data_IF_406008918233
#
_entry.id   IF_406008918233
#
_cell.length_a   1.000
_cell.length_b   1.000
_cell.length_c   1.000
_cell.angle_alpha   90.00
_cell.angle_beta   90.00
_cell.angle_gamma   90.00
#
_symmetry.space_group_name_H-M   'P 1'
#
loop_
_entity.id
_entity.type
_entity.pdbx_description
1 polymer ?
#
# COMPACT_ATOMS: atom_id res chain seq x y z
N UNK A 1 -21.87 -43.53 -49.20
CA UNK A 1 -22.53 -42.90 -48.18
C UNK A 1 -22.10 -42.93 -46.63
N UNK A 2 -20.87 -42.29 -46.29
CA UNK A 2 -20.78 -42.60 -45.13
C UNK A 2 -20.86 -40.85 -44.35
N UNK A 3 -21.88 -41.17 -43.41
CA UNK A 3 -22.15 -40.18 -42.15
C UNK A 3 -21.15 -39.94 -41.34
N UNK A 4 -20.42 -38.94 -41.35
CA UNK A 4 -19.15 -38.52 -40.28
C UNK A 4 -20.19 -37.79 -39.36
N UNK A 5 -20.57 -38.14 -38.04
CA UNK A 5 -20.31 -37.56 -36.74
C UNK A 5 -19.68 -36.84 -36.52
N UNK A 6 -19.72 -35.24 -36.52
CA UNK A 6 -19.05 -34.10 -35.72
C UNK A 6 -19.68 -34.05 -34.43
N UNK A 7 -18.83 -34.67 -33.36
CA UNK A 7 -18.94 -34.63 -32.31
C UNK A 7 -18.43 -32.97 -31.82
N UNK A 8 -19.08 -31.70 -31.10
CA UNK A 8 -18.82 -31.20 -31.07
C UNK A 8 -18.27 -30.84 -29.46
N UNK A 9 -16.80 -30.48 -29.24
CA UNK A 9 -16.07 -30.70 -28.26
C UNK A 9 -16.93 -29.50 -27.39
N UNK A 10 -17.55 -28.89 -26.70
CA UNK A 10 -18.11 -27.81 -25.81
C UNK A 10 -16.98 -27.53 -25.09
N UNK A 11 -16.00 -26.65 -25.57
CA UNK A 11 -14.76 -25.83 -24.48
C UNK A 11 -15.02 -25.08 -23.66
N UNK A 12 -15.14 -25.48 -22.56
CA UNK A 12 -15.95 -24.60 -21.28
C UNK A 12 -14.52 -23.58 -21.13
N UNK A 13 -14.93 -22.30 -21.42
CA UNK A 13 -13.96 -21.42 -21.25
C UNK A 13 -13.87 -21.15 -20.16
N UNK A 14 -12.87 -21.69 -19.13
CA UNK A 14 -12.93 -20.70 -18.38
C UNK A 14 -12.89 -19.39 -18.18
N UNK A 15 -13.37 -18.45 -18.10
CA UNK A 15 -13.78 -17.14 -17.82
C UNK A 15 -12.76 -17.27 -16.35
N UNK A 16 -11.50 -16.43 -16.30
CA UNK A 16 -11.26 -15.69 -15.11
C UNK A 16 -11.72 -15.50 -14.72
N UNK A 17 -12.83 -15.77 -13.75
CA UNK A 17 -13.45 -14.68 -12.42
C UNK A 17 -12.16 -13.77 -12.27
N UNK A 18 -12.38 -12.48 -13.24
CA UNK A 18 -11.26 -11.12 -12.53
C UNK A 18 -12.46 -10.96 -11.06
N UNK A 19 -11.39 -11.70 -9.90
CA UNK A 19 -12.67 -11.82 -8.59
C UNK A 19 -12.33 -10.36 -7.70
N UNK A 20 -11.52 -9.13 -8.56
CA UNK A 20 -11.28 -8.50 -7.84
C UNK A 20 -11.74 -7.06 -7.98
N UNK A 21 -12.68 -7.12 -9.41
CA UNK A 21 -13.71 -5.99 -9.64
C UNK A 21 -14.90 -6.65 -8.83
N UNK A 22 -14.94 -6.65 -7.47
CA UNK A 22 -16.03 -6.94 -6.70
C UNK A 22 -16.99 -5.73 -6.05
N UNK A 23 -16.31 -4.23 -6.79
CA UNK A 23 -16.73 -3.08 -6.56
C UNK A 23 -16.05 -2.39 -5.18
N UNK A 24 -15.06 -3.59 -4.24
CA UNK A 24 -14.14 -2.89 -3.32
C UNK A 24 -12.40 -2.77 -3.88
N UNK A 25 -12.19 -1.80 -2.80
CA UNK A 25 -10.60 -1.16 -2.70
C UNK A 25 -10.24 -1.76 -4.00
N UNK A 26 -10.71 -0.33 -5.01
CA UNK A 26 -9.79 0.12 -5.84
C UNK A 26 -8.61 0.63 -5.93
N UNK A 27 -8.74 1.60 -5.05
CA UNK A 27 -7.61 2.52 -4.35
C UNK A 27 -7.34 2.15 -3.32
N UNK A 28 -5.76 2.62 -2.70
CA UNK A 28 -5.75 1.97 -1.59
C UNK A 28 -6.12 1.81 -0.69
N UNK A 29 -6.31 1.33 0.42
CA UNK A 29 -7.25 1.61 2.12
C UNK A 29 -6.58 3.04 3.07
N UNK A 30 -7.22 3.74 3.12
CA UNK A 30 -6.11 4.83 4.46
C UNK A 30 -7.10 4.55 5.46
N UNK A 31 -6.36 4.33 6.60
CA UNK A 31 -7.67 4.11 7.63
C UNK A 31 -6.34 4.02 8.75
N UNK A 32 -6.51 3.62 9.89
CA UNK A 32 -6.26 3.29 11.38
C UNK A 32 -5.65 1.63 11.73
N UNK A 33 -5.15 1.27 11.79
CA UNK A 33 -5.29 0.17 12.79
C UNK A 33 -4.05 0.59 14.16
N UNK A 34 -4.90 -0.64 15.02
CA UNK A 34 -4.53 -0.47 16.45
C UNK A 34 -2.98 -0.78 16.68
N UNK A 35 -2.33 -1.22 16.02
CA UNK A 35 -1.58 -2.43 16.62
C UNK A 35 -0.41 -1.67 16.70
N UNK A 36 0.36 -1.11 16.06
CA UNK A 36 1.68 -0.33 16.43
C UNK A 36 2.05 0.58 17.55
N UNK A 37 0.43 0.98 17.67
CA UNK A 37 0.02 2.18 18.91
C UNK A 37 -0.18 0.92 20.51
N UNK A 38 -1.17 0.25 20.05
CA UNK A 38 -2.00 -0.48 21.62
C UNK A 38 -1.70 -1.93 21.67
N UNK A 39 -0.80 -2.32 20.45
CA UNK A 39 -0.64 -4.25 20.47
C UNK A 39 -2.10 -4.66 21.26
N UNK A 40 -1.62 -5.62 22.17
CA UNK A 40 -3.27 -6.17 22.68
C UNK A 40 -3.83 -5.01 23.99
N UNK A 41 -3.62 -4.47 24.13
CA UNK A 41 -4.15 -3.36 24.55
C UNK A 41 -5.27 -2.03 24.02
N UNK A 42 -6.23 -2.92 23.60
CA UNK A 42 -7.65 -2.24 22.95
C UNK A 42 -8.93 -2.47 23.33
N UNK A 43 -10.19 -1.70 23.40
CA UNK A 43 -11.36 -1.48 23.36
C UNK A 43 -12.27 -1.45 22.80
N UNK A 44 -13.66 -1.52 23.19
CA UNK A 44 -14.55 -0.35 22.23
C UNK A 44 -14.39 0.71 22.79
N UNK A 45 -13.74 1.24 23.72
CA UNK A 45 -14.17 3.29 23.91
C UNK A 45 -12.62 3.67 23.34
N UNK A 46 -11.52 2.72 23.39
CA UNK A 46 -10.46 3.37 22.27
C UNK A 46 -10.61 3.32 21.00
N UNK A 47 -11.34 2.23 20.32
CA UNK A 47 -11.79 2.56 19.16
C UNK A 47 -12.59 3.39 18.89
N UNK A 48 -13.45 3.92 19.78
CA UNK A 48 -14.35 4.96 19.41
C UNK A 48 -14.13 6.69 19.63
N UNK A 49 -13.10 6.16 20.28
CA UNK A 49 -12.05 7.64 20.81
C UNK A 49 -11.10 7.92 19.74
N UNK A 50 -10.79 6.39 19.18
CA UNK A 50 -9.84 7.03 17.57
C UNK A 50 -10.94 7.30 16.96
N UNK A 51 -11.76 6.86 16.34
CA UNK A 51 -12.66 6.80 15.10
C UNK A 51 -12.63 8.60 15.57
N UNK A 52 -13.15 9.00 16.47
CA UNK A 52 -13.80 10.48 17.07
C UNK A 52 -12.55 11.16 16.68
N UNK A 53 -11.10 10.91 17.02
CA UNK A 53 -9.95 11.61 16.84
C UNK A 53 -9.34 11.83 15.83
N UNK A 54 -9.84 10.74 14.33
CA UNK A 54 -9.52 11.02 13.52
C UNK A 54 -10.07 12.02 12.71
N UNK A 55 -11.46 12.08 12.85
CA UNK A 55 -12.51 13.19 12.89
C UNK A 55 -12.30 14.54 13.30
N UNK A 56 -11.50 14.64 14.23
CA UNK A 56 -11.78 16.25 14.59
C UNK A 56 -10.79 16.62 14.49
N UNK A 57 -9.58 15.50 14.01
CA UNK A 57 -8.46 15.95 13.56
C UNK A 57 -8.35 15.80 12.04
N UNK A 58 -9.20 15.95 11.40
CA UNK A 58 -9.42 16.05 10.00
C UNK A 58 -9.01 15.16 8.97
N UNK A 59 -8.94 13.96 9.77
CA UNK A 59 -8.01 12.77 9.40
C UNK A 59 -9.09 12.54 8.19
N UNK A 60 -10.38 12.20 8.74
CA UNK A 60 -11.48 11.50 7.98
C UNK A 60 -11.76 12.72 6.58
N UNK A 61 -11.44 13.94 6.87
CA UNK A 61 -11.38 14.78 5.78
C UNK A 61 -10.67 14.56 4.51
N UNK A 62 -9.16 14.31 5.07
CA UNK A 62 -7.80 14.05 4.03
C UNK A 62 -7.86 12.43 3.52
N UNK A 63 -9.17 11.62 4.03
CA UNK A 63 -9.47 10.56 3.06
C UNK A 63 -9.41 9.34 4.44
N UNK A 64 -8.76 9.07 5.45
CA UNK A 64 -8.78 7.76 6.13
C UNK A 64 -10.09 8.00 6.82
N UNK A 65 -10.28 6.84 6.11
CA UNK A 65 -11.65 6.30 6.69
C UNK A 65 -12.39 4.95 7.25
N UNK A 66 -11.06 4.16 7.38
CA UNK A 66 -11.05 3.28 7.99
C UNK A 66 -10.65 2.84 9.24
N UNK A 67 -11.31 2.58 10.60
CA UNK A 67 -10.80 2.39 11.56
C UNK A 67 -10.75 0.73 11.84
N UNK A 68 -9.75 0.13 11.88
CA UNK A 68 -9.54 -1.34 12.11
C UNK A 68 -8.77 -1.59 13.46
N UNK A 69 -9.37 -2.45 14.17
CA UNK A 69 -8.99 -3.61 14.91
C UNK A 69 -7.78 -4.57 14.47
N UNK A 70 -7.11 -4.56 15.22
CA UNK A 70 -5.81 -5.48 14.86
C UNK A 70 -6.30 -7.18 15.93
N UNK A 71 -4.79 -7.43 16.02
CA UNK A 71 -5.41 -9.17 16.87
C UNK A 71 -6.05 -8.44 18.49
N UNK A 72 -6.30 -9.66 19.62
CA UNK A 72 -6.11 -9.84 20.66
C UNK A 72 -7.85 -8.94 21.07
N UNK A 73 -8.59 -9.38 20.08
CA UNK A 73 -10.17 -9.07 20.42
C UNK A 73 -10.73 -10.03 21.07
N UNK A 74 -10.49 -11.44 20.60
CA UNK A 74 -11.37 -12.10 21.22
C UNK A 74 -11.14 -12.55 22.51
N UNK A 75 -11.88 -13.50 22.76
CA UNK A 75 -11.54 -14.72 23.94
C UNK A 75 -10.70 -15.90 23.16
N UNK A 76 -10.12 -16.11 23.84
CA UNK A 76 -9.22 -17.40 23.90
C UNK A 76 -9.89 -18.77 23.30
N UNK A 77 -11.18 -18.82 23.75
CA UNK A 77 -11.76 -20.56 23.48
C UNK A 77 -13.17 -19.63 22.22
N UNK A 78 -13.27 -20.65 21.64
CA UNK A 78 -14.52 -20.19 20.84
C UNK A 78 -15.54 -20.83 21.54
N UNK A 79 -17.22 -20.48 21.09
CA UNK A 79 -18.61 -21.17 21.26
C UNK A 79 -18.32 -22.51 21.28
N UNK A 80 -19.15 -23.03 21.91
CA UNK A 80 -19.56 -24.66 21.87
C UNK A 80 -19.61 -24.95 20.51
N UNK A 81 -20.44 -23.86 19.79
CA UNK A 81 -20.65 -23.58 18.01
C UNK A 81 -19.75 -23.64 17.40
N UNK A 82 -18.44 -23.11 17.70
CA UNK A 82 -17.62 -22.91 17.35
C UNK A 82 -16.95 -21.56 16.47
N UNK A 83 -17.70 -20.85 16.79
CA UNK A 83 -17.79 -19.69 16.75
C UNK A 83 -16.43 -18.61 17.35
N UNK A 84 -16.18 -17.54 17.03
CA UNK A 84 -14.98 -16.77 17.57
C UNK A 84 -16.36 -15.75 18.60
N UNK A 85 -15.78 -15.51 19.70
CA UNK A 85 -16.47 -14.70 20.64
C UNK A 85 -15.71 -13.53 20.94
N UNK A 86 -16.23 -12.53 20.59
CA UNK A 86 -15.58 -11.14 21.03
C UNK A 86 -15.34 -11.01 22.90
N UNK A 87 -13.83 -10.35 22.99
CA UNK A 87 -13.79 -10.45 24.21
C UNK A 87 -15.06 -9.73 25.52
N UNK A 88 -15.91 -10.20 26.23
CA UNK A 88 -16.66 -9.91 26.81
C UNK A 88 -16.48 -8.71 28.03
N UNK A 89 -15.28 -8.25 28.37
CA UNK A 89 -14.79 -7.03 28.73
C UNK A 89 -14.56 -6.02 28.46
N UNK A 90 -13.68 -6.25 27.27
CA UNK A 90 -13.28 -5.45 26.73
C UNK A 90 -14.23 -4.92 25.56
N UNK A 91 -15.15 -5.47 24.97
CA UNK A 91 -16.01 -5.04 23.86
C UNK A 91 -17.84 -5.98 24.48
N UNK A 92 -18.09 -5.19 26.15
CA UNK A 92 -19.08 -5.34 26.20
C UNK A 92 -19.97 -4.89 25.50
N UNK A 93 -20.10 -3.98 24.77
CA UNK A 93 -21.41 -3.71 23.78
C UNK A 93 -21.65 -4.42 22.81
N UNK A 94 -20.52 -5.57 22.64
CA UNK A 94 -20.88 -6.22 21.37
C UNK A 94 -20.30 -5.71 20.17
N UNK A 95 -19.42 -6.55 19.52
CA UNK A 95 -19.04 -5.87 17.99
C UNK A 95 -20.01 -5.13 17.14
N UNK A 96 -20.96 -5.86 16.55
CA UNK A 96 -22.09 -4.72 15.89
C UNK A 96 -22.38 -3.68 16.89
N UNK A 97 -22.34 -3.80 17.78
CA UNK A 97 -22.89 -2.08 18.53
C UNK A 97 -21.45 -1.07 17.93
N UNK A 98 -20.71 -1.55 18.60
CA UNK A 98 -19.39 -1.28 18.07
C UNK A 98 -18.92 -0.49 16.28
N UNK A 99 -19.32 -1.55 15.78
CA UNK A 99 -19.42 -1.33 14.03
C UNK A 99 -20.76 -0.01 13.93
N UNK A 100 -21.45 -0.18 14.22
CA UNK A 100 -22.85 0.74 14.16
C UNK A 100 -22.65 1.64 14.52
N UNK A 101 -21.98 2.42 15.45
CA UNK A 101 -21.29 3.23 16.01
C UNK A 101 -20.19 3.77 15.21
N UNK A 102 -19.36 3.40 14.60
CA UNK A 102 -18.28 3.76 14.06
C UNK A 102 -18.85 3.92 12.69
N UNK A 103 -19.69 3.27 12.30
CA UNK A 103 -20.62 3.71 10.37
C UNK A 103 -21.40 4.93 10.77
N UNK A 104 -21.66 5.32 12.07
CA UNK A 104 -22.66 6.20 12.26
C UNK A 104 -21.39 7.62 12.18
N UNK A 105 -20.03 7.43 12.73
CA UNK A 105 -19.17 8.57 12.26
C UNK A 105 -18.84 8.68 11.04
N UNK A 106 -19.28 7.66 10.24
CA UNK A 106 -19.07 7.64 8.32
C UNK A 106 -18.09 7.06 8.60
N UNK A 107 -16.70 6.28 9.04
CA UNK A 107 -15.83 5.59 8.90
C UNK A 107 -16.65 3.96 8.46
N UNK A 108 -15.68 3.00 7.80
CA UNK A 108 -15.61 2.11 8.22
C UNK A 108 -14.75 1.22 9.11
N UNK A 109 -14.85 0.35 9.07
CA UNK A 109 -13.71 -0.53 10.14
C UNK A 109 -13.81 -2.25 9.74
N UNK A 110 -12.10 -2.73 9.85
CA UNK A 110 -11.87 -3.81 9.70
C UNK A 110 -11.86 -4.43 10.50
N UNK A 111 -11.62 -6.01 10.86
CA UNK A 111 -11.27 -7.03 11.62
C UNK A 111 -10.25 -7.26 11.43
N UNK A 112 -9.26 -8.03 12.26
CA UNK A 112 -8.03 -9.35 11.95
C UNK A 112 -8.42 -10.87 12.30
N UNK A 113 -7.96 -11.46 11.66
CA UNK A 113 -8.16 -12.58 11.68
C UNK A 113 -7.03 -13.55 10.89
N UNK A 114 -6.10 -15.21 10.94
CA UNK A 114 -5.11 -15.88 10.95
C UNK A 114 -5.69 -16.85 9.60
N UNK A 115 -4.57 -17.58 9.12
CA UNK A 115 -4.79 -18.67 8.44
C UNK A 115 -4.23 -19.62 8.82
N UNK A 116 -4.32 -19.83 10.25
CA UNK A 116 -3.67 -21.11 10.75
C UNK A 116 -4.80 -21.29 12.14
N UNK A 117 -3.81 -22.14 12.66
CA UNK A 117 -4.88 -22.82 13.90
C UNK A 117 -5.12 -21.23 15.07
N UNK A 118 -4.57 -20.26 15.54
CA UNK A 118 -4.25 -19.42 16.30
C UNK A 118 -3.72 -17.83 15.53
N UNK A 119 -4.25 -16.98 16.20
CA UNK A 119 -3.64 -15.54 15.67
C UNK A 119 -2.16 -15.44 16.40
N UNK A 120 -1.21 -14.51 15.80
CA UNK A 120 0.03 -14.21 16.01
C UNK A 120 0.35 -13.90 17.81
N UNK A 121 -1.01 -13.55 18.20
CA UNK A 121 -1.26 -13.31 19.71
C UNK A 121 -1.96 -14.27 20.52
N UNK A 122 -2.48 -15.71 19.52
CA UNK A 122 -2.79 -16.91 20.90
C UNK A 122 -4.03 -16.92 20.56
N UNK A 123 -4.84 -16.03 19.38
CA UNK A 123 -6.24 -16.60 19.82
C UNK A 123 -7.06 -16.75 18.88
N UNK A 124 -8.03 -17.33 18.76
CA UNK A 124 -8.57 -18.48 17.58
C UNK A 124 -8.05 -18.12 16.31
N UNK A 125 -7.44 -18.71 15.49
CA UNK A 125 -7.21 -18.54 13.78
C UNK A 125 -8.29 -18.92 13.44
N UNK A 126 -8.43 -18.86 11.92
CA UNK A 126 -9.05 -19.06 11.32
C UNK A 126 -9.55 -20.03 10.48
N UNK A 127 -8.56 -20.86 10.36
CA UNK A 127 -8.38 -22.23 9.54
C UNK A 127 -9.24 -23.48 9.81
N UNK A 128 -9.85 -23.63 8.65
CA UNK A 128 -10.91 -24.77 8.74
C UNK A 128 -12.61 -23.65 9.30
N UNK A 129 -12.43 -22.47 9.60
CA UNK A 129 -13.82 -22.22 9.66
C UNK A 129 -13.75 -21.43 9.15
N UNK A 130 -13.45 -20.95 7.69
CA UNK A 130 -12.96 -20.10 7.08
C UNK A 130 -14.90 -19.10 6.44
N UNK A 131 -15.38 -19.73 6.04
CA UNK A 131 -16.72 -19.58 5.91
C UNK A 131 -17.37 -19.14 6.82
N UNK A 132 -17.24 -19.78 8.52
CA UNK A 132 -18.11 -19.42 9.70
C UNK A 132 -17.48 -17.77 10.29
N UNK A 133 -16.42 -17.92 9.85
CA UNK A 133 -15.60 -16.93 10.71
C UNK A 133 -16.03 -15.64 9.97
N UNK A 134 -15.35 -16.00 8.54
CA UNK A 134 -16.18 -14.77 7.46
C UNK A 134 -17.66 -14.21 8.09
N UNK A 135 -18.17 -15.22 8.05
CA UNK A 135 -19.90 -14.93 8.05
C UNK A 135 -20.30 -13.80 9.60
N UNK A 136 -19.43 -14.48 10.82
CA UNK A 136 -19.05 -13.56 11.50
C UNK A 136 -19.18 -12.23 11.65
N UNK A 137 -17.73 -11.97 10.99
CA UNK A 137 -17.16 -11.03 10.72
C UNK A 137 -18.10 -9.81 9.92
N UNK A 138 -18.90 -10.30 8.93
CA UNK A 138 -19.82 -9.86 8.13
C UNK A 138 -21.53 -9.55 8.96
N UNK A 139 -21.52 -10.43 10.12
CA UNK A 139 -22.87 -9.93 11.11
C UNK A 139 -22.67 -9.21 11.89
N UNK A 140 -21.00 -9.25 12.43
CA UNK A 140 -20.93 -7.31 13.33
C UNK A 140 -20.05 -6.43 12.66
N UNK A 141 -20.54 -6.77 11.39
CA UNK A 141 -20.54 -5.24 10.41
C UNK A 141 -19.34 -4.99 9.80
N UNK A 142 -18.30 -5.84 9.91
CA UNK A 142 -16.83 -5.10 9.52
C UNK A 142 -16.61 -5.07 7.92
N UNK A 143 -16.07 -4.15 7.31
CA UNK A 143 -15.88 -4.13 5.89
C UNK A 143 -14.30 -4.68 5.64
N UNK A 144 -13.52 -4.91 6.34
CA UNK A 144 -12.18 -4.99 6.19
C UNK A 144 -11.93 -6.58 6.47
N UNK A 145 -10.82 -7.46 5.99
CA UNK A 145 -10.25 -8.07 6.74
C UNK A 145 -8.93 -8.05 6.80
N UNK A 146 -8.04 -8.00 8.09
CA UNK A 146 -6.60 -7.96 7.66
C UNK A 146 -6.48 -9.84 8.21
N UNK A 147 -5.82 -10.53 7.46
CA UNK A 147 -5.37 -12.02 7.49
C UNK A 147 -4.35 -12.67 7.40
N UNK A 148 -3.76 -13.07 8.70
CA UNK A 148 -2.23 -13.11 9.15
C UNK A 148 -1.90 -14.61 8.81
N UNK A 149 -0.72 -15.20 8.64
CA UNK A 149 -0.32 -16.28 8.56
C UNK A 149 0.47 -17.07 9.91
N UNK A 150 0.37 -16.44 10.98
CA UNK A 150 0.82 -17.74 12.28
C UNK A 150 0.52 -18.52 12.64
N UNK A 151 0.95 -19.33 13.44
CA UNK A 151 -0.14 -20.82 13.64
C UNK A 151 -0.17 -22.03 12.96
N UNK A 152 0.91 -21.76 11.76
CA UNK A 152 0.73 -22.45 10.52
C UNK A 152 0.21 -24.27 10.87
N UNK A 153 -0.65 -24.82 10.43
CA UNK A 153 -0.98 -25.93 10.50
C UNK A 153 0.25 -26.97 10.06
N UNK A 154 0.50 -28.17 10.13
CA UNK A 154 1.53 -28.75 9.69
C UNK A 154 1.03 -29.49 8.04
N UNK A 155 1.77 -29.60 7.00
CA UNK A 155 2.30 -30.39 5.97
C UNK A 155 0.93 -31.72 5.40
N UNK A 156 0.86 -32.15 6.65
CA UNK A 156 0.09 -33.39 6.70
C UNK A 156 -1.91 -33.12 6.67
N UNK A 157 -2.08 -32.47 7.71
CA UNK A 157 -2.85 -31.48 7.96
C UNK A 157 -3.48 -30.48 6.52
N UNK A 158 -2.90 -29.61 6.48
CA UNK A 158 -3.02 -28.39 5.42
C UNK A 158 -3.44 -28.95 3.83
N UNK A 159 -2.30 -29.89 3.55
CA UNK A 159 -2.07 -30.20 2.30
C UNK A 159 -2.64 -29.60 1.10
N UNK A 160 -1.61 -28.26 1.77
CA UNK A 160 -1.78 -27.11 0.47
C UNK A 160 -0.85 -26.15 0.90
N UNK A 161 -0.54 -25.10 -0.29
CA UNK A 161 0.58 -23.99 0.08
C UNK A 161 -0.10 -23.06 0.57
N UNK A 162 0.60 -21.71 0.80
CA UNK A 162 0.00 -20.51 1.26
C UNK A 162 -1.01 -19.80 0.46
N UNK A 163 -0.68 -19.90 -0.98
CA UNK A 163 -2.06 -19.46 -1.84
C UNK A 163 -3.28 -20.07 -1.85
N UNK A 164 -3.12 -21.40 -1.22
CA UNK A 164 -4.44 -22.53 -0.91
C UNK A 164 -4.84 -21.71 0.19
N UNK A 165 -4.10 -21.36 1.30
CA UNK A 165 -4.36 -20.89 2.75
C UNK A 165 -5.49 -19.66 2.85
N UNK A 166 -5.00 -18.53 1.71
CA UNK A 166 -5.42 -17.29 1.37
C UNK A 166 -7.00 -18.24 0.49
N UNK A 167 -6.86 -18.07 -0.26
CA UNK A 167 -7.82 -18.67 -1.45
C UNK A 167 -8.77 -19.50 -0.65
N UNK A 168 -8.91 -20.11 0.76
CA UNK A 168 -10.10 -20.30 1.32
C UNK A 168 -10.88 -19.50 2.26
N UNK A 169 -10.27 -18.50 2.58
CA UNK A 169 -10.66 -16.93 2.96
C UNK A 169 -11.48 -16.63 1.55
N UNK A 170 -10.80 -16.00 0.80
CA UNK A 170 -11.07 -15.31 -0.27
C UNK A 170 -12.90 -15.78 -0.87
N UNK A 171 -12.70 -17.34 -1.21
CA UNK A 171 -13.59 -17.95 -1.41
C UNK A 171 -14.80 -17.86 -0.23
N UNK A 172 -14.72 -17.65 1.05
CA UNK A 172 -15.66 -17.25 1.66
C UNK A 172 -16.44 -16.09 1.94
N UNK A 173 -15.65 -15.30 1.51
CA UNK A 173 -16.05 -13.93 1.67
C UNK A 173 -16.42 -13.73 0.35
N UNK A 174 -16.32 -14.38 -1.16
CA UNK A 174 -16.40 -14.57 -2.22
C UNK A 174 -17.96 -15.05 -2.12
N UNK A 175 -18.35 -16.05 -1.41
CA UNK A 175 -19.52 -17.02 -1.24
C UNK A 175 -20.49 -16.45 -0.34
N UNK A 176 -19.76 -15.92 0.74
CA UNK A 176 -21.30 -14.87 1.37
C UNK A 176 -21.55 -13.54 0.49
N UNK A 177 -20.61 -12.66 -0.26
CA UNK A 177 -21.29 -11.94 -0.92
C UNK A 177 -22.22 -12.35 -2.03
N UNK A 178 -22.34 -13.36 -2.27
CA UNK A 178 -22.69 -13.68 -3.37
C UNK A 178 -23.87 -14.52 -2.74
N UNK A 179 -24.34 -15.00 -1.43
CA UNK A 179 -25.42 -15.82 -1.22
C UNK A 179 -26.38 -14.85 0.19
N UNK A 180 -25.53 -13.66 0.47
CA UNK A 180 -26.15 -12.52 1.18
C UNK A 180 -26.64 -11.44 0.45
N UNK A 181 -26.06 -10.96 -0.69
CA UNK A 181 -26.17 -10.03 -1.47
C UNK A 181 -25.71 -8.64 -0.18
N UNK A 182 -24.65 -9.21 0.46
CA UNK A 182 -23.95 -7.88 0.90
C UNK A 182 -22.18 -7.89 0.34
N UNK A 183 -21.77 -6.91 0.42
CA UNK A 183 -20.66 -6.14 0.12
C UNK A 183 -19.63 -7.16 0.32
N UNK A 184 -18.90 -7.58 -0.04
CA UNK A 184 -17.63 -8.60 -0.10
C UNK A 184 -16.36 -7.68 1.56
N UNK A 185 -16.36 -8.29 2.01
CA UNK A 185 -15.00 -7.75 2.89
C UNK A 185 -13.43 -7.09 2.08
N UNK A 186 -13.23 -6.24 2.09
CA UNK A 186 -11.41 -5.98 1.70
C UNK A 186 -11.05 -6.99 2.21
N UNK A 187 -10.07 -7.66 1.43
CA UNK A 187 -9.29 -8.89 1.92
C UNK A 187 -7.46 -8.22 1.64
N UNK A 188 -7.26 -8.26 2.46
CA UNK A 188 -5.49 -7.80 2.92
C UNK A 188 -4.49 -8.97 3.63
N UNK A 189 -4.07 -9.92 2.14
CA UNK A 189 -3.06 -10.53 3.16
C UNK A 189 -2.12 -10.11 4.20
N UNK A 190 -1.88 -10.75 4.53
CA UNK A 190 -0.76 -10.48 6.05
C UNK A 190 -0.17 -11.80 5.96
N UNK A 191 0.70 -12.05 5.11
CA UNK A 191 2.06 -13.24 4.98
C UNK A 191 3.19 -12.84 4.26
N UNK A 192 3.47 -11.51 4.59
CA UNK A 192 4.70 -10.65 4.93
C UNK A 192 5.87 -11.09 3.57
N UNK A 193 5.54 -11.13 2.68
CA UNK A 193 5.76 -11.46 0.96
C UNK A 193 6.14 -13.06 1.20
N UNK A 194 5.59 -14.04 1.52
CA UNK A 194 6.29 -15.38 1.59
C UNK A 194 5.74 -15.78 0.14
N UNK A 195 6.02 -16.60 -0.68
CA UNK A 195 6.21 -17.24 -1.56
C UNK A 195 5.25 -16.72 -2.71
N UNK A 196 6.68 -15.29 -2.80
CA UNK A 196 6.17 -14.06 -3.91
C UNK A 196 4.67 -13.70 -3.78
N UNK A 197 4.15 -13.49 -2.88
CA UNK A 197 2.88 -12.95 -3.36
C UNK A 197 2.17 -12.12 -4.68
N UNK A 198 3.08 -10.74 -4.47
CA UNK A 198 2.87 -10.26 -5.58
C UNK A 198 2.68 -10.68 -6.83
N UNK A 199 3.14 -12.23 -7.10
CA UNK A 199 2.72 -12.74 -8.16
C UNK A 199 1.24 -13.75 -8.64
N UNK A 200 0.84 -13.38 -6.98
CA UNK A 200 -0.66 -14.40 -6.97
C UNK A 200 -1.78 -13.63 -6.15
N UNK A 201 -1.38 -12.62 -4.98
CA UNK A 201 -2.22 -11.93 -4.33
C UNK A 201 -3.47 -11.36 -5.35
N UNK A 202 -2.92 -10.64 -6.22
CA UNK A 202 -4.33 -10.24 -6.77
C UNK A 202 -5.08 -10.87 -7.43
N UNK A 203 -5.09 -12.26 -6.98
CA UNK A 203 -6.28 -13.05 -7.72
C UNK A 203 -6.77 -13.14 -6.69
N UNK A 204 -6.85 -13.28 -5.15
CA UNK A 204 -7.42 -13.27 -4.08
C UNK A 204 -7.75 -12.16 -3.18
N UNK A 205 -6.81 -10.90 -3.42
CA UNK A 205 -7.22 -9.87 -1.98
C UNK A 205 -6.93 -8.91 -2.96
N UNK A 206 -7.49 -7.47 -1.95
CA UNK A 206 -6.87 -6.11 -2.21
C UNK A 206 -5.74 -5.51 -2.18
N UNK A 207 -4.70 -6.33 -1.12
CA UNK A 207 -3.49 -6.15 -0.36
C UNK A 207 -2.75 -7.38 0.00
N UNK A 208 -1.26 -7.29 -0.20
CA UNK A 208 -0.65 -8.17 0.70
C UNK A 208 0.49 -7.48 1.14
N UNK A 209 0.85 -7.79 2.12
CA UNK A 209 1.87 -7.59 3.05
C UNK A 209 3.12 -8.18 2.31
N UNK A 210 4.28 -7.63 1.94
CA UNK A 210 5.41 -7.86 1.20
C UNK A 210 6.87 -8.27 2.15
N UNK A 211 6.70 -7.69 3.48
CA UNK A 211 8.00 -8.24 4.33
C UNK A 211 7.06 -8.42 5.29
N UNK A 212 8.14 -8.63 6.50
CA UNK A 212 8.26 -8.59 7.68
C UNK A 212 7.64 -7.56 8.77
N UNK A 213 7.52 -7.27 10.01
CA UNK A 213 6.88 -6.32 10.46
C UNK A 213 7.57 -5.14 10.25
N UNK A 214 7.00 -3.81 9.91
CA UNK A 214 7.70 -2.61 10.14
C UNK A 214 8.35 -2.55 11.80
N UNK A 215 8.99 -1.66 11.57
CA UNK A 215 9.94 -1.10 13.06
C UNK A 215 9.93 0.52 12.72
N UNK A 216 9.38 0.97 13.89
CA UNK A 216 9.70 2.69 13.75
C UNK A 216 11.10 3.30 13.56
N UNK A 217 12.25 2.72 12.85
CA UNK A 217 13.75 3.16 13.03
C UNK A 217 13.98 3.40 11.37
N UNK A 218 14.97 4.00 10.75
CA UNK A 218 15.33 3.92 9.27
C UNK A 218 15.57 2.68 8.67
N UNK A 219 16.50 2.21 9.42
CA UNK A 219 16.91 0.74 9.15
C UNK A 219 15.46 -0.47 8.52
N UNK A 220 14.88 -0.21 9.04
CA UNK A 220 13.24 -1.09 8.54
C UNK A 220 12.63 -0.05 7.37
N UNK A 221 12.65 1.43 7.70
CA UNK A 221 12.03 1.71 6.58
C UNK A 221 12.54 1.89 4.80
N UNK A 222 14.22 1.74 5.39
CA UNK A 222 14.79 1.36 4.01
C UNK A 222 15.30 0.00 3.54
N UNK A 223 15.11 -0.75 4.31
CA UNK A 223 14.86 -2.67 4.48
C UNK A 223 13.36 -2.51 3.59
N UNK A 224 12.05 -2.23 3.76
CA UNK A 224 11.07 -2.42 2.97
C UNK A 224 11.20 -1.59 1.99
N UNK A 225 11.41 -0.37 1.82
CA UNK A 225 11.89 0.55 0.45
C UNK A 225 13.06 -0.27 -0.41
N UNK A 226 13.82 -1.15 0.00
CA UNK A 226 14.91 -1.85 -0.91
C UNK A 226 13.62 -2.66 -1.51
N UNK A 227 13.10 -3.61 -0.69
CA UNK A 227 12.40 -4.95 -1.34
C UNK A 227 11.67 -4.39 -1.84
N UNK A 228 10.64 -3.37 -1.94
CA UNK A 228 9.53 -3.11 -2.34
C UNK A 228 10.28 -2.54 -4.20
N UNK A 229 11.36 -2.12 -4.16
CA UNK A 229 11.79 -1.43 -5.27
C UNK A 229 11.92 -2.48 -6.71
N UNK A 230 12.12 -3.86 -6.31
CA UNK A 230 12.16 -4.56 -7.00
C UNK A 230 10.74 -5.26 -7.56
N UNK A 231 9.70 -4.66 -6.94
CA UNK A 231 8.27 -5.62 -7.52
C UNK A 231 7.38 -4.42 -7.50
N UNK A 232 7.61 -2.98 -7.58
CA UNK A 232 6.42 -2.23 -8.19
C UNK A 232 5.35 -2.27 -8.75
N UNK A 233 5.88 -3.03 -10.02
CA UNK A 233 4.70 -3.53 -11.08
C UNK A 233 3.56 -4.27 -10.75
N UNK A 234 3.75 -5.19 -9.41
CA UNK A 234 2.34 -5.95 -8.73
C UNK A 234 1.58 -4.76 -8.30
N UNK A 235 1.75 -3.83 -8.21
CA UNK A 235 0.93 -2.92 -7.63
C UNK A 235 0.36 -2.26 -8.81
N UNK A 236 -1.20 -1.68 -8.65
CA UNK A 236 -2.25 -1.57 -9.57
C UNK A 236 -3.97 -1.35 -9.43
N UNK A 237 -5.21 -0.65 -9.69
CA UNK A 237 -5.70 -0.67 -9.25
C UNK A 237 -6.55 -2.29 -9.13
N UNK A 238 -7.21 -2.59 -7.71
CA UNK A 238 -7.58 -3.56 -7.10
C UNK A 238 -6.44 -4.46 -6.72
N UNK A 239 -5.42 -3.99 -6.86
CA UNK A 239 -4.56 -4.83 -6.34
C UNK A 239 -3.04 -4.61 -5.90
N UNK A 240 -2.44 -4.34 -5.00
CA UNK A 240 -1.20 -4.08 -4.44
C UNK A 240 -0.34 -4.38 -3.10
N UNK A 241 1.25 -4.15 -3.37
CA UNK A 241 1.99 -4.14 -1.81
C UNK A 241 1.48 -3.56 -1.02
N UNK A 242 1.63 -4.23 0.18
CA UNK A 242 0.97 -3.74 1.14
C UNK A 242 2.76 -3.72 1.92
N UNK A 243 3.10 -2.74 2.16
CA UNK A 243 4.12 -2.06 2.97
C UNK A 243 4.26 -1.86 4.34
N UNK A 244 3.12 -2.23 4.89
CA UNK A 244 2.85 -2.88 6.23
C UNK A 244 2.43 -0.91 6.82
N UNK A 245 2.10 -0.90 8.47
CA UNK A 245 1.36 0.27 8.79
C UNK A 245 1.99 1.17 8.85
N UNK A 246 1.65 2.48 8.88
CA UNK A 246 2.66 3.39 9.55
C UNK A 246 2.97 3.67 10.57
N UNK A 247 4.15 4.13 10.84
CA UNK A 247 5.00 4.63 11.90
C UNK A 247 5.21 5.59 12.51
N UNK A 248 4.64 6.86 11.79
CA UNK A 248 4.68 8.11 11.84
C UNK A 248 4.21 8.98 13.73
N UNK A 249 5.13 9.49 14.40
CA UNK A 249 4.79 9.30 15.66
C UNK A 249 5.19 8.13 16.60
N UNK A 250 5.71 7.05 15.85
CA UNK A 250 6.38 6.25 17.42
C UNK A 250 7.88 6.21 16.87
N UNK A 251 8.42 5.33 17.77
CA UNK A 251 10.15 5.51 18.12
C UNK A 251 10.46 6.90 18.25
N UNK A 252 12.01 6.90 17.08
CA UNK A 252 12.78 7.91 17.37
C UNK A 252 12.97 8.41 15.83
N UNK A 253 11.82 8.05 14.72
CA UNK A 253 12.22 8.35 13.59
C UNK A 253 12.00 10.00 13.95
N UNK A 254 13.26 10.89 12.87
CA UNK A 254 12.88 12.11 12.62
C UNK A 254 12.00 12.81 11.69
N UNK A 255 11.53 13.72 11.58
CA UNK A 255 10.75 14.60 11.13
C UNK A 255 10.79 14.31 9.53
N UNK A 256 12.44 14.30 8.62
CA UNK A 256 12.78 13.79 7.46
C UNK A 256 12.79 12.68 7.28
N UNK A 257 13.00 11.70 7.92
CA UNK A 257 12.95 9.76 8.20
C UNK A 257 11.37 9.68 8.10
N UNK A 258 10.21 10.36 8.83
CA UNK A 258 8.91 10.51 9.03
C UNK A 258 8.18 11.07 7.56
N UNK A 259 8.94 11.88 6.62
CA UNK A 259 8.56 12.50 5.71
C UNK A 259 9.12 11.53 4.30
N UNK A 260 10.02 10.52 4.46
CA UNK A 260 10.59 9.48 3.43
C UNK A 260 9.64 8.48 3.55
N UNK A 261 9.20 8.26 4.85
CA UNK A 261 8.14 7.25 5.11
C UNK A 261 7.31 7.61 4.39
N UNK A 262 6.38 8.10 4.51
CA UNK A 262 5.05 8.47 4.43
C UNK A 262 5.00 9.09 2.87
N UNK A 263 6.26 9.35 2.01
CA UNK A 263 6.35 9.53 1.03
C UNK A 263 6.67 8.37 0.21
N UNK A 264 7.41 7.59 0.60
CA UNK A 264 7.74 5.99 -0.36
C UNK A 264 6.09 5.42 0.08
N UNK A 265 5.82 5.38 1.03
CA UNK A 265 4.45 4.66 1.03
C UNK A 265 3.35 5.10 -0.05
N UNK A 266 3.46 6.12 0.51
CA UNK A 266 1.96 7.03 -0.48
C UNK A 266 2.31 6.47 -2.05
N UNK A 267 3.25 6.80 -2.56
CA UNK A 267 3.72 6.84 -3.95
C UNK A 267 3.76 5.59 -4.70
N UNK A 268 4.42 4.89 -3.78
CA UNK A 268 4.57 2.97 -3.92
C UNK A 268 2.76 2.42 -3.83
N UNK A 269 1.81 3.44 -3.39
CA UNK A 269 0.49 3.09 -3.56
C UNK A 269 0.50 1.98 -2.37
N UNK A 270 1.01 2.14 -1.43
CA UNK A 270 0.81 1.36 -0.50
C UNK A 270 -0.70 1.68 0.42
N UNK A 271 -1.48 0.43 1.14
CA UNK A 271 -2.11 1.19 2.21
C UNK A 271 -1.90 2.02 3.37
N UNK A 272 -2.32 3.06 3.70
CA UNK A 272 -1.81 4.04 4.35
C UNK A 272 -2.27 3.79 5.82
N UNK A 273 -2.10 2.84 6.73
CA UNK A 273 -3.04 2.70 8.20
C UNK A 273 -2.06 3.19 8.76
N UNK A 274 -2.58 4.42 9.70
CA UNK A 274 -2.12 5.33 10.62
C UNK A 274 -1.88 4.34 11.95
N UNK A 275 -0.79 4.24 12.36
CA UNK A 275 -0.82 3.15 13.72
C UNK A 275 -0.21 3.93 15.28
N UNK A 276 -0.23 4.96 15.18
CA UNK A 276 0.18 5.90 16.01
C UNK A 276 -0.94 6.45 17.54
N UNK A 277 -0.46 6.62 18.97
CA UNK A 277 -1.52 7.14 19.59
C UNK A 277 -1.74 8.88 18.97
N UNK A 278 -3.05 8.98 18.67
CA UNK A 278 -3.74 10.12 18.11
C UNK A 278 -4.01 11.05 19.45
N UNK A 279 -4.45 10.58 20.54
CA UNK A 279 -4.27 11.42 21.84
C UNK A 279 -3.24 12.25 21.81
N UNK A 280 -1.73 11.98 21.01
CA UNK A 280 -0.37 12.49 21.77
C UNK A 280 -0.08 13.18 20.68
N UNK A 281 -1.09 12.77 19.30
CA UNK A 281 -0.26 13.28 17.90
C UNK A 281 0.79 14.91 18.11
N UNK A 282 1.84 14.85 17.52
CA UNK A 282 2.47 16.13 17.38
C UNK A 282 1.85 16.95 15.76
N UNK A 283 1.74 18.03 16.00
CA UNK A 283 1.45 19.05 14.69
C UNK A 283 2.26 18.22 13.55
N UNK A 284 3.50 17.94 13.54
CA UNK A 284 4.60 17.36 12.90
C UNK A 284 3.93 16.36 11.97
N UNK A 285 3.70 15.41 12.71
CA UNK A 285 2.66 14.00 12.29
C UNK A 285 1.42 14.35 11.41
N UNK A 286 0.56 15.69 12.40
CA UNK A 286 -0.61 15.53 11.80
C UNK A 286 -0.33 16.25 10.50
N UNK A 287 0.52 17.17 9.90
CA UNK A 287 0.72 17.57 8.72
C UNK A 287 1.38 16.81 7.85
N UNK A 288 2.27 15.49 7.89
CA UNK A 288 2.70 13.99 7.05
C UNK A 288 1.30 13.89 7.07
N UNK A 289 0.38 13.32 7.90
CA UNK A 289 -0.63 12.49 7.82
C UNK A 289 -1.38 13.53 6.59
N UNK A 290 -1.80 14.99 6.81
CA UNK A 290 -2.79 15.27 6.27
C UNK A 290 -2.17 15.66 4.78
N UNK A 291 -1.22 15.78 4.21
CA UNK A 291 -0.85 16.06 3.10
C UNK A 291 -1.48 15.66 1.67
N UNK A 292 -2.32 16.82 1.15
CA UNK A 292 -3.29 16.22 0.42
C UNK A 292 -2.61 15.57 -0.84
N UNK A 293 -1.54 17.14 -1.40
CA UNK A 293 -1.09 16.53 -2.88
C UNK A 293 -0.44 14.41 -2.85
N UNK A 294 0.21 14.59 -1.72
CA UNK A 294 1.43 12.85 -1.74
C UNK A 294 -0.30 11.86 -1.68
N UNK A 295 -1.16 12.50 -0.70
CA UNK A 295 -2.03 11.33 -0.68
C UNK A 295 -2.93 11.54 -2.21
N UNK A 296 -3.26 12.85 -3.04
CA UNK A 296 -3.86 12.60 -3.93
C UNK A 296 -3.06 11.54 -5.30
N UNK A 297 -1.95 11.36 -5.23
CA UNK A 297 -0.81 10.39 -5.98
C UNK A 297 -1.35 9.07 -5.59
N UNK A 298 -1.41 8.89 -4.24
CA UNK A 298 -1.65 7.27 -3.60
C UNK A 298 -3.36 7.10 -3.82
N UNK A 299 -4.28 8.03 -4.34
CA UNK A 299 -5.76 8.06 -4.54
C UNK A 299 -6.28 8.42 -5.82
N UNK A 300 -5.22 8.37 -7.01
CA UNK A 300 -5.01 8.80 -8.09
C UNK A 300 -6.37 7.74 -8.66
N UNK A 301 -7.38 8.09 -9.53
CA UNK A 301 -8.50 7.61 -9.95
C UNK A 301 -8.14 6.49 -11.60
N UNK A 302 -6.91 7.48 -11.74
CA UNK A 302 -6.51 6.91 -13.00
C UNK A 302 -5.60 6.04 -13.53
N UNK A 303 -4.71 6.48 -12.68
CA UNK A 303 -3.64 5.96 -12.89
C UNK A 303 -3.32 4.95 -11.55
N UNK A 304 -3.27 3.52 -11.57
CA UNK A 304 -3.30 2.67 -10.64
C UNK A 304 -1.78 2.04 -9.95
N UNK A 305 -0.90 1.95 -10.86
CA UNK A 305 0.21 1.89 -11.26
C UNK A 305 0.92 2.28 -10.04
N UNK A 306 2.27 1.98 -8.79
CA UNK A 306 3.16 2.51 -8.22
C UNK A 306 3.94 2.99 -9.03
N UNK A 307 4.97 4.13 -8.47
CA UNK A 307 6.03 5.04 -8.79
C UNK A 307 7.08 3.59 -9.51
N UNK A 308 8.05 3.68 -10.00
CA UNK A 308 9.46 2.72 -10.05
C UNK A 308 10.67 3.07 -9.81
N UNK A 309 11.59 3.07 -9.60
CA UNK A 309 12.79 3.41 -9.70
C UNK A 309 13.40 3.36 -11.13
N UNK A 310 13.96 4.74 -11.37
CA UNK A 310 14.83 4.39 -12.41
C UNK A 310 16.01 5.01 -12.71
N UNK A 311 16.83 5.03 -11.26
CA UNK A 311 18.19 4.88 -10.77
C UNK A 311 18.41 4.51 -9.30
N UNK A 312 19.30 3.84 -8.76
CA UNK A 312 19.73 3.06 -7.92
C UNK A 312 20.23 4.34 -7.13
N UNK A 313 20.74 5.24 -7.87
CA UNK A 313 22.03 6.52 -7.46
C UNK A 313 23.23 5.73 -6.38
N UNK A 314 23.90 6.00 -5.34
CA UNK A 314 24.79 5.52 -4.76
C UNK A 314 25.37 3.74 -5.60
N UNK A 315 24.75 3.10 -5.46
CA UNK A 315 24.52 1.68 -5.99
C UNK A 315 24.10 1.52 -7.60
N UNK A 316 24.84 0.82 -8.09
CA UNK A 316 24.59 0.32 -9.91
C UNK A 316 22.90 0.30 -9.27
N UNK A 317 22.40 0.70 -10.67
CA UNK A 317 20.94 -0.32 -10.89
C UNK A 317 20.57 -1.59 -10.75
N UNK A 318 19.06 -1.69 -10.34
CA UNK A 318 19.25 -3.43 -9.87
C UNK A 318 19.65 -3.45 -8.24
N UNK A 319 20.48 -3.23 -7.73
CA UNK A 319 21.34 -3.56 -6.84
C UNK A 319 20.38 -3.86 -5.32
N UNK A 320 20.28 -5.09 -4.60
CA UNK A 320 19.54 -5.12 -3.34
C UNK A 320 20.58 -4.90 -2.61
N UNK A 321 19.99 -3.56 -1.62
CA UNK A 321 21.12 -2.75 -0.57
C UNK A 321 19.90 -2.02 0.53
N UNK A 322 20.10 -3.06 1.55
CA UNK A 322 18.73 -2.89 2.34
C UNK A 322 19.24 -1.12 3.41
N UNK A 323 20.63 -1.00 2.98
CA UNK A 323 20.86 0.33 4.07
C UNK A 323 21.02 1.39 2.98
N UNK A 324 20.47 1.24 1.72
CA UNK A 324 21.10 2.28 0.53
C UNK A 324 20.01 1.62 -0.56
N UNK A 325 18.85 1.73 -0.38
CA UNK A 325 17.62 1.49 -1.50
C UNK A 325 17.67 2.72 -2.64
N UNK A 326 17.21 2.32 -3.22
CA UNK A 326 17.64 3.02 -4.51
C UNK A 326 16.73 4.88 -4.74
N UNK A 327 17.69 5.48 -4.79
CA UNK A 327 17.43 6.82 -4.63
C UNK A 327 16.40 7.64 -5.81
N UNK A 328 16.39 7.12 -6.95
CA UNK A 328 15.18 8.28 -7.90
C UNK A 328 14.26 7.23 -8.37
N UNK A 329 13.32 8.03 -8.28
CA UNK A 329 11.83 7.13 -8.43
C UNK A 329 11.41 7.87 -9.39
N UNK A 330 10.22 7.59 -10.30
CA UNK A 330 8.96 8.36 -11.42
C UNK A 330 7.97 7.51 -11.34
N UNK A 331 7.16 7.78 -11.22
CA UNK A 331 5.94 7.13 -12.10
C UNK A 331 4.77 8.40 -12.52
N UNK A 332 3.65 7.95 -13.51
CA UNK A 332 2.66 8.84 -13.91
C UNK A 332 1.59 9.11 -12.84
N UNK A 333 0.94 10.03 -12.93
CA UNK A 333 -0.22 10.55 -12.53
C UNK A 333 -1.04 11.03 -12.88
N UNK A 334 -2.41 11.67 -13.02
CA UNK A 334 -3.69 11.99 -13.75
C UNK A 334 -3.07 13.31 -13.62
N UNK A 335 -2.69 13.95 -13.55
CA UNK A 335 -1.90 15.37 -13.57
C UNK A 335 -0.52 15.46 -13.72
N UNK A 336 0.45 14.51 -14.43
CA UNK A 336 1.57 14.73 -14.57
C UNK A 336 2.45 13.64 -14.36
N UNK A 337 4.10 13.94 -14.51
CA UNK A 337 5.01 12.65 -13.70
C UNK A 337 5.22 13.23 -12.41
N UNK A 338 5.17 12.20 -11.82
CA UNK A 338 5.49 12.24 -10.19
C UNK A 338 7.05 11.87 -9.88
N UNK A 339 7.84 12.48 -9.24
CA UNK A 339 9.04 12.23 -8.48
C UNK A 339 9.31 12.10 -7.38
N UNK A 340 9.90 10.78 -6.92
CA UNK A 340 10.33 10.70 -5.67
C UNK A 340 12.25 10.61 -4.84
N UNK A 341 12.76 11.99 -4.83
CA UNK A 341 14.69 11.99 -4.79
C UNK A 341 14.51 11.42 -3.17
N UNK A 342 15.14 9.75 -2.99
CA UNK A 342 15.30 9.59 -1.68
C UNK A 342 16.83 9.96 -1.35
N UNK A 343 17.04 10.55 -0.25
CA UNK A 343 18.43 10.82 0.02
C UNK A 343 19.07 9.67 1.39
N UNK A 344 19.71 9.17 0.91
CA UNK A 344 19.71 7.63 1.86
C UNK A 344 21.21 7.92 2.75
N UNK A 345 22.06 8.92 2.66
CA UNK A 345 22.78 9.37 3.25
C UNK A 345 22.56 9.69 4.72
N UNK A 346 23.65 9.36 5.73
CA UNK A 346 23.66 10.14 6.84
C UNK A 346 23.68 11.95 7.14
N UNK A 347 24.11 12.35 6.41
CA UNK A 347 24.64 13.97 5.73
C UNK A 347 23.68 14.60 4.74
N UNK A 348 23.62 15.79 4.88
CA UNK A 348 22.72 16.60 3.75
C UNK A 348 23.31 16.12 2.29
N UNK A 349 23.11 15.96 1.17
CA UNK A 349 23.55 15.40 -0.08
C UNK A 349 22.61 16.49 -1.47
N UNK A 350 23.33 16.53 -2.17
CA UNK A 350 22.08 17.26 -3.56
C UNK A 350 22.37 15.70 -4.08
N UNK A 351 20.91 16.08 -4.90
CA UNK A 351 19.99 14.62 -5.44
C UNK A 351 20.23 15.78 -7.54
N UNK A 352 20.99 14.72 -8.03
CA UNK A 352 20.66 15.46 -9.82
C UNK A 352 20.62 14.38 -9.86
N UNK A 353 19.39 14.16 -11.90
CA UNK A 353 19.08 13.63 -12.24
C UNK A 353 18.82 14.52 -14.01
N UNK A 354 19.38 13.95 -15.04
CA UNK A 354 18.36 14.54 -16.24
C UNK A 354 17.06 13.56 -16.05
N UNK A 355 16.24 14.38 -16.73
CA UNK A 355 14.91 14.30 -16.73
C UNK A 355 14.70 13.02 -17.77
N UNK A 356 15.33 13.05 -18.64
CA UNK A 356 14.88 11.81 -19.62
C UNK A 356 15.72 10.61 -18.89
N UNK A 357 15.89 10.42 -17.92
CA UNK A 357 15.91 8.71 -17.11
C UNK A 357 14.71 8.41 -16.77
N UNK A 358 13.85 9.55 -16.31
CA UNK A 358 12.86 8.83 -16.25
C UNK A 358 11.80 8.74 -17.65
N UNK A 359 11.35 7.23 -17.74
CA UNK A 359 10.77 7.00 -18.68
C UNK A 359 9.24 7.54 -19.20
N UNK A 360 8.43 8.23 -18.15
CA UNK A 360 7.57 9.30 -17.89
C UNK A 360 7.83 10.90 -18.54
N UNK A 361 9.26 11.05 -18.79
CA UNK A 361 9.36 12.25 -19.29
C UNK A 361 9.98 12.12 -20.68
N UNK A 362 9.05 13.60 -21.91
CA UNK A 362 9.24 13.51 -23.16
C UNK A 362 10.99 14.50 -23.28
N UNK A 363 11.39 13.80 -23.91
CA UNK A 363 13.04 14.41 -24.87
C UNK A 363 12.70 16.02 -25.34
N UNK A 364 13.28 16.65 -25.46
CA UNK A 364 12.77 18.06 -26.04
C UNK A 364 11.73 19.36 -25.12
N UNK A 365 11.24 18.38 -24.15
CA UNK A 365 10.33 19.63 -24.04
C UNK A 365 10.89 19.87 -22.25
N UNK A 366 9.91 21.35 -21.54
CA UNK A 366 10.18 22.01 -20.31
C UNK A 366 8.75 21.54 -19.58
N UNK A 367 9.49 20.84 -18.41
CA UNK A 367 8.31 20.67 -17.28
C UNK A 367 8.59 21.99 -16.05
N UNK A 368 7.02 22.38 -16.40
CA UNK A 368 6.98 22.69 -14.69
C UNK A 368 7.05 21.95 -13.25
N UNK A 369 7.82 22.13 -12.01
CA UNK A 369 8.03 21.98 -11.05
C UNK A 369 6.96 22.23 -9.90
N UNK A 370 6.24 21.27 -9.08
CA UNK A 370 5.66 21.30 -7.92
C UNK A 370 6.24 20.75 -6.96
N UNK A 371 6.35 21.05 -5.91
CA UNK A 371 7.06 20.47 -4.49
C UNK A 371 6.12 20.13 -3.94
N UNK A 372 5.82 18.93 -3.74
CA UNK A 372 4.36 18.30 -2.92
C UNK A 372 4.70 18.28 -1.54
N UNK A 373 6.08 18.89 -1.00
CA UNK A 373 5.85 19.43 0.73
C UNK A 373 5.95 20.53 0.96
N UNK A 374 6.35 21.88 0.28
CA UNK A 374 6.55 22.91 0.36
C UNK A 374 5.21 23.56 -0.27
N UNK A 375 4.61 22.90 -0.90
CA UNK A 375 3.14 23.08 -2.11
C UNK A 375 3.59 24.33 -2.95
N UNK A 376 4.88 24.70 -3.23
CA UNK A 376 5.36 25.35 -3.96
C UNK A 376 5.60 25.44 -5.42
N UNK A 377 4.91 26.32 -6.74
CA UNK A 377 5.72 25.77 -7.91
C UNK A 377 7.08 26.15 -8.00
N UNK A 378 8.14 25.60 -8.39
CA UNK A 378 9.48 26.31 -8.23
C UNK A 378 9.82 26.25 -9.95
N UNK A 379 9.38 26.85 -10.50
CA UNK A 379 9.81 26.98 -11.82
C UNK A 379 9.90 25.92 -12.82
N UNK A 380 10.37 26.28 -13.97
CA UNK A 380 10.69 25.34 -14.82
C UNK A 380 11.99 24.33 -15.10
N UNK A 381 11.84 23.34 -15.01
CA UNK A 381 13.18 22.17 -15.64
C UNK A 381 12.72 21.89 -16.46
N UNK A 382 14.41 22.01 -17.18
CA UNK A 382 14.74 21.86 -18.30
C UNK A 382 15.86 20.90 -18.86
N UNK A 383 15.79 19.91 -19.43
CA UNK A 383 16.74 18.45 -19.32
C UNK A 383 17.58 17.95 -17.83
N UNK A 384 17.97 18.78 -16.89
CA UNK A 384 18.51 18.34 -15.86
C UNK A 384 17.65 18.90 -14.60
N UNK A 385 17.44 18.29 -13.16
CA UNK A 385 16.62 18.90 -11.97
C UNK A 385 17.92 18.41 -10.86
N UNK A 386 18.12 19.37 -10.67
CA UNK A 386 18.58 19.36 -8.85
C UNK A 386 17.88 19.60 -7.77
N UNK A 387 18.07 18.59 -6.71
CA UNK A 387 17.04 18.66 -5.30
C UNK A 387 18.83 19.25 -4.75
N UNK A 388 18.69 20.44 -4.29
CA UNK A 388 19.86 21.07 -3.62
C UNK A 388 19.87 20.85 -1.96
N UNK A 389 20.44 20.27 -1.11
CA UNK A 389 21.11 19.93 0.36
C UNK A 389 20.08 19.12 0.87
N UNK A 390 19.27 18.19 0.30
CA UNK A 390 17.98 17.09 0.61
C UNK A 390 18.95 16.76 2.33
N UNK A 391 17.78 16.91 3.45
CA UNK A 391 18.44 16.40 4.64
C UNK A 391 19.45 14.96 4.58
N UNK A 392 19.62 14.24 5.59
CA UNK A 392 19.95 13.23 5.82
C UNK A 392 18.68 12.44 6.12
N UNK A 393 18.52 11.02 5.44
CA UNK A 393 17.34 10.34 5.26
C UNK A 393 16.26 11.06 4.88
N UNK A 394 16.22 12.09 4.30
CA UNK A 394 15.24 12.92 3.63
C UNK A 394 14.31 12.85 2.33
N UNK A 395 13.37 13.45 2.23
CA UNK A 395 12.96 13.18 0.57
C UNK A 395 12.49 14.86 -0.09
N UNK A 396 12.42 14.49 -1.42
CA UNK A 396 11.78 15.11 -2.03
C UNK A 396 11.08 14.98 -3.39
N UNK A 397 9.51 15.09 -2.80
CA UNK A 397 8.53 14.59 -3.87
C UNK A 397 7.84 15.86 -4.68
N UNK A 398 8.23 15.78 -6.22
CA UNK A 398 7.88 16.50 -7.00
C UNK A 398 6.81 16.06 -7.68
N UNK A 399 5.61 16.71 -8.84
CA UNK A 399 5.04 16.66 -9.84
C UNK A 399 5.81 17.66 -10.98
N UNK A 400 6.14 16.94 -11.87
CA UNK A 400 6.51 17.72 -13.37
C UNK A 400 4.96 17.40 -14.14
N UNK A 401 5.00 18.68 -14.65
CA UNK A 401 3.78 18.95 -15.72
C UNK A 401 4.68 19.32 -17.17
N UNK A 402 4.20 18.97 -18.19
CA UNK A 402 4.47 19.76 -19.69
C UNK A 402 3.88 20.66 -19.82
N UNK A 403 5.22 21.76 -19.93
CA UNK A 403 5.06 23.28 -19.59
C UNK A 403 5.58 23.79 -21.40
N UNK A 404 5.81 22.91 -22.10
CA UNK A 404 6.15 23.24 -23.57
C UNK A 404 7.54 23.01 -24.34
N UNK A 405 7.88 23.12 -25.29
CA UNK A 405 9.24 22.38 -26.23
C UNK A 405 10.41 23.35 -25.18
N UNK A 406 11.03 22.83 -25.04
CA UNK A 406 12.68 23.01 -24.53
C UNK A 406 13.23 24.38 -25.18
N UNK A 407 13.88 25.65 -24.35
CA UNK A 407 14.74 26.52 -25.40
C UNK A 407 15.52 25.95 -26.22
N UNK A 408 14.80 26.61 -27.46
CA UNK A 408 16.22 26.65 -28.61
C UNK A 408 17.77 27.11 -28.56
N UNK A 409 18.19 26.11 -28.49
CA UNK A 409 20.18 26.39 -28.71
C UNK A 409 20.61 25.52 -28.07
N UNK A 410 20.57 24.72 -26.99
CA UNK A 410 20.86 23.99 -25.87
C UNK A 410 21.57 23.03 -26.21
N UNK A 411 22.57 22.77 -26.04
CA UNK A 411 23.50 21.26 -25.57
C UNK A 411 23.62 20.57 -24.99
N UNK A 412 23.68 19.62 -24.52
CA UNK A 412 24.16 18.98 -26.36
C UNK A 412 22.80 18.66 -27.13
N UNK A 413 22.73 18.93 -28.47
CA UNK A 413 21.50 19.28 -29.41
C UNK A 413 20.30 18.03 -28.99
N UNK A 414 20.89 16.74 -28.05
CA UNK A 414 19.63 16.14 -28.20
C UNK A 414 19.86 15.62 -26.73
N UNK A 415 18.51 15.14 -25.92
CA UNK A 415 18.78 14.78 -24.39
C UNK A 415 19.31 13.14 -24.02
N UNK A 416 19.83 12.47 -24.94
CA UNK A 416 20.25 11.01 -25.07
C UNK A 416 21.30 11.38 -26.36
N UNK A 417 22.38 11.66 -25.85
CA UNK A 417 23.93 11.71 -26.47
C UNK A 417 23.84 10.40 -27.78
N UNK A 418 23.68 9.12 -27.13
CA UNK A 418 23.71 7.47 -27.76
C UNK A 418 23.39 8.26 -28.84
N UNK A 419 23.95 7.77 -29.75
CA UNK A 419 23.57 7.68 -31.68
C UNK A 419 22.68 8.78 -32.40
N UNK A 420 22.88 10.02 -31.50
CA UNK A 420 22.02 11.50 -31.74
C UNK A 420 22.63 11.71 -32.98
N UNK A 421 21.67 12.11 -33.70
CA UNK A 421 21.91 12.15 -35.24
C UNK A 421 21.11 13.13 -36.09
N UNK A 422 21.66 13.99 -36.96
CA UNK A 422 21.08 15.48 -37.48
C UNK A 422 20.82 14.29 -38.30
N UNK A 423 19.29 15.18 -38.99
CA UNK A 423 18.48 14.99 -40.32
C UNK A 423 19.68 14.39 -41.73
N UNK A 424 20.48 15.41 -41.94
CA UNK A 424 21.66 14.74 -42.61
C UNK A 424 22.25 13.74 -43.09
N UNK A 425 22.17 12.96 -41.25
CA UNK A 425 22.77 11.58 -41.42
C UNK A 425 24.04 12.03 -40.08
N UNK A 426 24.43 12.94 -40.22
CA UNK A 426 25.96 13.21 -39.56
C UNK A 426 25.38 13.11 -37.92
N UNK A 427 26.02 12.35 -37.00
CA UNK A 427 26.12 11.65 -35.78
C UNK A 427 26.52 13.10 -35.23
N UNK A 428 25.46 14.30 -34.33
CA UNK A 428 25.99 15.12 -33.47
C UNK A 428 26.19 14.65 -32.27
N UNK A 429 26.36 13.23 -31.89
CA UNK A 429 26.94 12.84 -30.44
C UNK A 429 27.61 11.91 -30.60
N UNK A 430 28.23 11.37 -29.87
CA UNK A 430 29.35 10.59 -29.40
C UNK A 430 29.40 10.93 -27.84
#
# INVERSE_FOLDING_TARGET
MKTTSLFALASSLFIPTLALQNGVGRLPTLGYNTWNAYQCNIDEDLLLTTAQLMKSLGLQAAGYNYVNIDDCYAERNRSSDGNIIADKVRFKGGMKRLTDKIHALGFKTGIYSDSGWFTCAGYPGSFQNELRDARTFQEWGFDYLKFDNCAIPYDSIIREGIVGKYKRMADAIATLSRTTGKRPLTFALCEWGWSQVWQWGKQFGQSWRTTGDIAPNWDSLANIINFNSFITQATDFFGRNDLDMLQLGNGNLTFDEAKSHFTAWALMKSPLLIGTNLSAITNETLEILTNREILAINQDPVVGASISPFRWGINPDWTSNSSFPAQYWSGESQNGTVFMLLNTLNAPADLTFNLTESPWIRAGRAYSVRDLWTHTDNGTAVRNFTARAVPPHGVVALLLRDAGDEPAGLFPECSVWWQCTDRNGTRVGG
#
